data_IF_857365478196
#
_entry.id   IF_857365478196
#
_cell.length_a   1.000
_cell.length_b   1.000
_cell.length_c   1.000
_cell.angle_alpha   90.00
_cell.angle_beta   90.00
_cell.angle_gamma   90.00
#
_symmetry.space_group_name_H-M   'P 1'
#
loop_
_entity.id
_entity.type
_entity.pdbx_description
1 polymer ?
#
# COMPACT_ATOMS: atom_id res chain seq x y z
N UNK A 1 15.27 39.41 -2.20
CA UNK A 1 16.17 40.44 -1.24
C UNK A 1 15.48 40.52 0.35
N UNK A 2 16.86 40.26 1.24
CA UNK A 2 16.53 40.68 2.94
C UNK A 2 15.24 40.28 3.24
N UNK A 3 15.82 38.45 4.20
CA UNK A 3 16.53 38.60 5.21
C UNK A 3 15.51 39.06 6.60
N UNK A 4 15.88 38.02 7.83
CA UNK A 4 14.80 37.48 8.32
C UNK A 4 14.80 38.10 10.17
N UNK A 5 14.10 37.53 10.81
CA UNK A 5 14.04 37.79 12.22
C UNK A 5 14.59 36.29 13.24
N UNK A 6 15.08 36.68 13.77
CA UNK A 6 15.66 36.48 15.05
C UNK A 6 15.72 37.10 16.14
N UNK A 7 15.15 36.48 18.00
CA UNK A 7 15.82 36.61 18.96
C UNK A 7 14.87 35.60 19.17
N UNK A 8 15.89 35.01 20.87
CA UNK A 8 16.87 35.71 21.26
C UNK A 8 17.39 34.68 22.72
N UNK A 9 18.35 34.40 22.63
CA UNK A 9 18.95 33.73 23.78
C UNK A 9 19.42 34.85 25.09
N UNK A 10 18.90 33.94 26.37
CA UNK A 10 19.32 34.91 27.78
C UNK A 10 20.24 33.87 28.03
N UNK A 11 21.72 34.78 28.54
CA UNK A 11 22.87 34.00 29.25
C UNK A 11 22.14 34.06 30.67
N UNK A 12 23.52 33.12 31.15
CA UNK A 12 23.84 33.74 32.63
C UNK A 12 24.97 32.87 32.54
N UNK A 13 25.95 33.76 32.76
CA UNK A 13 27.11 33.47 33.20
C UNK A 13 27.52 33.46 34.56
N UNK A 14 28.39 32.57 35.41
CA UNK A 14 28.58 32.92 37.09
C UNK A 14 29.54 31.49 37.65
N UNK A 15 30.50 30.93 37.41
CA UNK A 15 31.91 30.84 38.06
C UNK A 15 31.71 29.58 38.93
N UNK A 16 32.73 28.21 38.83
CA UNK A 16 33.10 27.58 39.82
C UNK A 16 32.68 27.27 41.15
N UNK A 17 32.56 26.17 41.49
CA UNK A 17 32.91 25.51 42.54
C UNK A 17 33.30 24.05 42.79
N UNK A 18 34.91 23.85 42.71
CA UNK A 18 36.01 22.44 42.89
C UNK A 18 35.47 21.77 44.36
N UNK A 19 34.47 20.53 43.89
CA UNK A 19 34.73 20.03 45.15
C UNK A 19 34.74 18.71 44.55
N UNK A 20 35.69 18.69 45.25
CA UNK A 20 36.51 16.55 45.31
C UNK A 20 35.00 15.72 46.51
N UNK A 21 34.74 14.72 45.66
CA UNK A 21 33.86 14.04 46.05
C UNK A 21 33.71 12.47 45.74
N UNK A 22 34.91 11.53 46.10
CA UNK A 22 34.97 10.18 46.26
C UNK A 22 33.94 9.24 45.30
N UNK A 23 34.91 8.72 44.53
CA UNK A 23 34.54 7.26 43.91
C UNK A 23 33.39 6.65 44.46
N UNK A 24 32.29 6.61 44.89
CA UNK A 24 31.61 5.53 44.79
C UNK A 24 30.71 5.03 43.85
N UNK A 25 31.51 3.52 43.17
CA UNK A 25 30.84 2.56 42.55
C UNK A 25 29.63 2.32 43.25
N UNK A 26 28.71 2.38 42.96
CA UNK A 26 27.23 1.99 42.64
C UNK A 26 26.99 1.11 41.78
N UNK A 27 27.48 -0.32 42.15
CA UNK A 27 26.84 -1.23 41.51
C UNK A 27 25.83 -1.48 41.15
N UNK A 28 25.59 -0.83 39.73
CA UNK A 28 24.30 -1.04 39.63
C UNK A 28 24.01 -2.51 39.05
N UNK A 29 22.99 -3.01 39.21
CA UNK A 29 22.22 -4.38 38.71
C UNK A 29 22.93 -4.50 37.29
N UNK A 30 23.42 -5.43 36.54
CA UNK A 30 23.67 -5.41 34.96
C UNK A 30 22.14 -5.62 34.91
N UNK A 31 22.08 -4.57 34.32
CA UNK A 31 20.75 -4.45 33.38
C UNK A 31 20.83 -5.82 32.61
N UNK A 32 19.83 -6.51 32.73
CA UNK A 32 19.68 -7.89 31.71
C UNK A 32 20.12 -7.48 30.07
N UNK A 33 21.09 -7.79 29.65
CA UNK A 33 21.42 -7.64 28.33
C UNK A 33 20.14 -7.80 27.60
N UNK A 34 19.16 -6.91 26.69
CA UNK A 34 18.32 -7.30 26.16
C UNK A 34 18.57 -8.23 25.24
N UNK A 35 17.97 -9.41 25.25
CA UNK A 35 18.01 -10.67 24.30
C UNK A 35 17.01 -10.07 22.77
N UNK A 36 17.11 -10.97 21.58
CA UNK A 36 16.53 -11.07 20.62
C UNK A 36 14.98 -11.73 20.96
N UNK A 37 15.28 -12.85 21.77
CA UNK A 37 14.07 -13.88 22.76
C UNK A 37 12.88 -12.36 23.14
N UNK A 38 13.46 -11.44 23.69
CA UNK A 38 12.58 -10.73 24.43
C UNK A 38 11.45 -9.68 23.54
N UNK A 39 11.61 -9.75 22.21
CA UNK A 39 10.87 -9.41 21.34
C UNK A 39 10.03 -10.75 20.42
N UNK A 40 10.14 -11.89 20.82
CA UNK A 40 9.69 -13.14 20.06
C UNK A 40 8.00 -13.20 20.64
N UNK A 41 7.22 -13.84 19.50
CA UNK A 41 5.43 -13.54 19.72
C UNK A 41 5.09 -14.59 19.40
N UNK A 42 4.04 -15.14 20.33
CA UNK A 42 3.67 -16.33 19.32
C UNK A 42 3.13 -16.52 18.34
N UNK A 43 3.01 -18.12 17.99
CA UNK A 43 2.34 -17.98 16.37
C UNK A 43 1.03 -17.48 16.22
N UNK A 44 -0.18 -18.52 16.84
CA UNK A 44 -1.27 -17.98 16.61
C UNK A 44 -1.83 -16.00 16.85
N UNK A 45 -0.90 -15.11 17.08
CA UNK A 45 -1.86 -14.11 17.12
C UNK A 45 -2.38 -13.16 16.27
N UNK A 46 -2.55 -13.51 14.62
CA UNK A 46 -3.01 -12.87 13.75
C UNK A 46 -4.43 -13.39 13.19
N UNK A 47 -4.80 -15.02 13.89
CA UNK A 47 -6.18 -14.94 13.33
C UNK A 47 -7.66 -14.30 13.30
N UNK A 48 -7.60 -13.38 14.22
CA UNK A 48 -8.70 -12.93 15.20
C UNK A 48 -8.26 -11.20 14.53
N UNK A 49 -6.91 -10.83 13.63
CA UNK A 49 -6.63 -9.55 13.24
C UNK A 49 -7.14 -9.16 11.94
N UNK A 50 -7.67 -8.02 11.69
CA UNK A 50 -7.73 -7.61 9.89
C UNK A 50 -6.83 -7.15 9.93
N UNK A 51 -6.47 -7.62 8.52
CA UNK A 51 -5.53 -6.77 8.08
C UNK A 51 -6.03 -5.44 7.45
N UNK A 52 -4.68 -4.53 7.61
CA UNK A 52 -5.11 -3.42 6.59
C UNK A 52 -4.00 -3.21 5.97
N UNK A 53 -4.94 -2.25 5.21
CA UNK A 53 -3.91 -1.55 4.25
C UNK A 53 -4.01 -0.60 3.62
N UNK A 54 -3.41 0.52 3.32
CA UNK A 54 -3.83 1.79 3.16
C UNK A 54 -2.73 2.68 2.04
N UNK A 55 -2.90 3.74 1.13
CA UNK A 55 -2.68 4.76 0.93
C UNK A 55 -1.60 5.56 2.19
N UNK A 56 -0.38 6.40 1.71
CA UNK A 56 -0.28 7.13 2.52
C UNK A 56 -0.75 8.30 3.27
N UNK A 57 -1.64 8.14 3.92
CA UNK A 57 -2.44 9.31 4.67
C UNK A 57 -1.32 9.56 5.66
N UNK A 58 -0.52 10.24 5.29
CA UNK A 58 0.88 10.49 6.55
C UNK A 58 2.07 11.43 5.25
N UNK A 59 1.88 12.92 5.70
CA UNK A 59 3.08 13.49 4.87
C UNK A 59 3.21 13.23 3.41
N UNK A 60 2.11 13.46 2.37
CA UNK A 60 2.27 14.06 1.41
C UNK A 60 3.13 15.33 1.13
N UNK A 61 3.95 15.40 0.46
CA UNK A 61 4.84 16.42 0.27
C UNK A 61 4.21 17.81 0.61
N UNK A 62 4.34 18.76 1.81
CA UNK A 62 3.31 19.46 2.58
C UNK A 62 3.28 20.30 1.22
N UNK A 63 1.90 20.84 0.56
CA UNK A 63 2.13 21.69 -0.29
C UNK A 63 1.91 21.08 -2.00
N UNK A 64 1.10 20.08 -2.46
CA UNK A 64 0.19 19.86 -3.67
C UNK A 64 -0.55 20.67 -3.00
N UNK A 65 -1.17 21.28 -3.96
CA UNK A 65 -1.63 22.46 -4.57
C UNK A 65 -3.74 21.55 -4.71
N UNK A 66 -4.44 21.75 -4.23
CA UNK A 66 -5.83 21.28 -4.54
C UNK A 66 -5.93 21.52 -6.40
N UNK A 67 -5.45 20.37 -6.66
CA UNK A 67 -5.13 20.10 -8.06
C UNK A 67 -6.13 19.97 -8.88
N UNK A 68 -6.05 21.06 -9.62
CA UNK A 68 -7.35 21.11 -10.92
C UNK A 68 -7.10 20.16 -12.50
N UNK A 69 -7.88 19.13 -12.40
CA UNK A 69 -7.65 18.42 -13.47
C UNK A 69 -6.51 18.78 -14.95
N UNK A 70 -5.62 17.46 -14.13
CA UNK A 70 -4.49 17.63 -15.74
C UNK A 70 -4.62 16.43 -15.48
N UNK A 71 -3.89 15.37 -16.60
CA UNK A 71 -2.51 14.69 -16.36
C UNK A 71 -1.79 14.99 -15.19
N UNK A 72 -0.56 14.21 -14.80
CA UNK A 72 0.29 14.46 -14.10
C UNK A 72 1.51 15.08 -15.06
N UNK A 73 1.51 15.91 -16.03
CA UNK A 73 2.39 16.17 -17.42
C UNK A 73 3.82 17.21 -16.29
N UNK A 74 3.31 17.91 -15.21
CA UNK A 74 4.99 18.44 -14.57
C UNK A 74 5.54 16.65 -13.72
N UNK A 75 5.00 15.81 -13.53
CA UNK A 75 5.76 14.79 -13.21
C UNK A 75 6.41 14.40 -14.36
N UNK A 76 7.53 13.03 -14.37
CA UNK A 76 8.37 12.34 -15.06
C UNK A 76 7.44 10.96 -14.37
N UNK A 77 6.74 10.34 -15.12
CA UNK A 77 6.16 9.00 -14.24
C UNK A 77 5.23 8.34 -15.64
N UNK A 78 4.49 7.50 -14.99
CA UNK A 78 3.94 6.46 -15.98
C UNK A 78 2.70 7.00 -16.48
N UNK A 79 2.06 6.48 -17.73
CA UNK A 79 1.19 6.63 -18.36
C UNK A 79 0.12 7.01 -17.61
N UNK A 80 -0.28 7.93 -17.89
CA UNK A 80 -2.17 8.18 -16.91
C UNK A 80 -2.92 9.46 -17.31
N UNK A 81 -4.10 9.27 -17.36
CA UNK A 81 -4.85 10.29 -17.07
C UNK A 81 -5.57 10.97 -15.97
N UNK A 82 -6.32 12.24 -16.85
CA UNK A 82 -6.89 12.67 -15.75
C UNK A 82 -8.82 12.97 -16.28
N UNK A 83 -9.34 12.92 -15.16
CA UNK A 83 -11.19 13.01 -15.37
C UNK A 83 -11.61 13.99 -14.42
N UNK A 84 -12.68 13.72 -14.43
CA UNK A 84 -13.88 14.17 -12.82
C UNK A 84 -15.05 13.02 -13.03
N UNK A 85 -15.67 12.96 -12.37
CA UNK A 85 -17.36 12.74 -11.95
C UNK A 85 -17.96 13.93 -11.30
N UNK A 86 -19.71 13.93 -11.40
CA UNK A 86 -20.46 14.59 -10.57
C UNK A 86 -21.09 14.01 -10.05
N UNK A 87 -20.94 14.34 -8.52
CA UNK A 87 -21.80 13.52 -7.35
C UNK A 87 -21.83 15.04 -6.35
N UNK A 88 -22.93 14.80 -5.54
CA UNK A 88 -23.31 15.24 -4.59
C UNK A 88 -22.48 15.36 -3.15
N UNK A 89 -21.27 16.01 -2.70
CA UNK A 89 -20.95 16.00 -1.09
C UNK A 89 -20.09 17.19 -0.37
N UNK A 90 -19.32 16.95 0.37
CA UNK A 90 -18.61 17.99 0.96
C UNK A 90 -17.21 17.57 0.73
N UNK A 91 -16.43 18.80 0.92
CA UNK A 91 -15.04 17.98 1.19
C UNK A 91 -14.64 18.43 2.34
N UNK A 92 -13.18 18.04 2.96
CA UNK A 92 -12.78 17.77 4.32
C UNK A 92 -12.96 19.26 5.12
N UNK A 93 -13.63 20.59 4.51
CA UNK A 93 -14.12 21.43 5.62
C UNK A 93 -15.79 21.47 5.71
N UNK A 94 -16.17 20.63 4.88
CA UNK A 94 -17.17 20.03 5.39
C UNK A 94 -18.11 21.74 4.16
N UNK A 95 -18.08 22.03 3.16
CA UNK A 95 -17.84 22.81 1.79
C UNK A 95 -18.63 22.06 1.03
N UNK A 96 -19.53 21.93 0.65
CA UNK A 96 -20.50 21.48 -0.46
C UNK A 96 -19.72 21.47 -1.98
N UNK A 97 -19.76 20.31 -2.28
CA UNK A 97 -18.94 20.15 -3.44
C UNK A 97 -19.44 19.34 -4.67
N UNK A 98 -19.55 19.25 -6.11
CA UNK A 98 -20.20 18.42 -7.24
C UNK A 98 -19.01 17.87 -8.18
N UNK A 99 -17.81 18.61 -8.14
CA UNK A 99 -17.26 18.18 -9.06
C UNK A 99 -15.84 17.56 -8.80
N UNK A 100 -15.83 16.13 -8.63
CA UNK A 100 -14.41 15.24 -8.06
C UNK A 100 -13.76 15.18 -9.34
N UNK A 101 -12.25 15.73 -8.86
CA UNK A 101 -11.09 15.10 -10.33
C UNK A 101 -10.83 13.76 -9.55
N UNK A 102 -10.17 13.27 -10.85
CA UNK A 102 -9.37 11.89 -10.31
C UNK A 102 -8.14 11.67 -11.53
N UNK A 103 -7.13 11.35 -11.03
CA UNK A 103 -6.06 11.01 -12.03
C UNK A 103 -5.90 9.24 -12.08
N UNK A 104 -5.58 8.61 -13.05
CA UNK A 104 -5.59 7.23 -12.91
C UNK A 104 -4.63 6.68 -13.73
N UNK A 105 -3.93 5.62 -13.84
CA UNK A 105 -2.82 4.63 -14.87
C UNK A 105 -3.30 4.63 -15.81
N UNK A 106 -2.69 4.42 -17.10
CA UNK A 106 -3.09 4.31 -18.36
C UNK A 106 -3.50 5.54 -19.43
N UNK A 107 -4.09 5.32 -20.08
CA UNK A 107 -4.93 5.96 -21.31
C UNK A 107 -6.25 6.22 -21.08
N UNK A 108 -6.98 7.49 -21.20
CA UNK A 108 -8.21 7.48 -21.33
C UNK A 108 -9.05 6.49 -21.65
N UNK A 109 -9.90 5.90 -20.99
CA UNK A 109 -10.78 4.62 -21.82
C UNK A 109 -11.40 4.88 -22.96
N UNK A 110 -11.26 6.00 -23.28
CA UNK A 110 -12.17 6.35 -24.72
C UNK A 110 -11.07 6.34 -25.69
N UNK A 111 -9.67 5.85 -25.68
CA UNK A 111 -8.54 5.81 -26.53
C UNK A 111 -8.52 4.79 -26.86
N UNK A 112 -9.42 3.63 -26.64
CA UNK A 112 -9.34 2.27 -26.95
C UNK A 112 -7.94 1.86 -27.33
N UNK A 113 -6.96 1.94 -26.74
CA UNK A 113 -5.58 1.50 -26.90
C UNK A 113 -4.54 0.73 -25.71
N UNK A 114 -4.39 -0.35 -25.92
CA UNK A 114 -3.51 -1.04 -25.66
C UNK A 114 -2.03 0.38 -24.99
N UNK A 115 -2.06 0.32 -23.50
CA UNK A 115 -1.06 0.44 -22.81
C UNK A 115 0.05 -0.55 -22.00
N UNK A 116 0.92 -0.61 -22.04
CA UNK A 116 1.99 -1.36 -21.61
C UNK A 116 2.83 -0.91 -20.86
N UNK A 117 2.65 -1.07 -19.18
CA UNK A 117 4.29 -0.54 -18.35
C UNK A 117 5.08 -1.87 -18.39
N UNK A 118 6.08 -1.42 -17.38
CA UNK A 118 6.86 -2.82 -16.98
C UNK A 118 6.39 -2.90 -15.65
N UNK A 119 6.25 -4.35 -15.03
CA UNK A 119 5.99 -4.23 -13.73
C UNK A 119 7.38 -5.11 -12.59
N UNK A 120 8.43 -4.15 -12.40
CA UNK A 120 9.16 -4.61 -11.83
C UNK A 120 8.84 -5.39 -10.46
N UNK A 121 9.04 -6.78 -10.43
CA UNK A 121 8.98 -7.23 -8.77
C UNK A 121 10.34 -7.57 -8.40
N UNK A 122 10.36 -6.52 -6.85
CA UNK A 122 11.80 -6.94 -6.18
C UNK A 122 11.60 -7.19 -5.03
N UNK A 123 12.22 -8.69 -5.15
CA UNK A 123 11.68 -9.46 -3.99
C UNK A 123 13.03 -8.86 -2.79
N UNK A 124 11.81 -8.60 -1.93
CA UNK A 124 12.88 -7.94 -0.53
C UNK A 124 13.14 -8.78 0.61
N UNK A 125 14.58 -9.42 0.81
CA UNK A 125 14.63 -10.08 2.16
C UNK A 125 14.95 -9.51 3.40
N UNK A 126 14.13 -9.57 4.20
CA UNK A 126 14.14 -8.84 5.62
C UNK A 126 14.95 -9.44 6.93
N UNK A 127 16.32 -8.80 7.14
CA UNK A 127 17.02 -9.06 8.35
C UNK A 127 16.74 -8.41 9.62
N UNK A 128 16.90 -9.20 10.49
CA UNK A 128 16.49 -8.73 11.89
C UNK A 128 17.74 -8.23 12.41
N UNK A 129 18.28 -7.22 13.11
CA UNK A 129 19.57 -7.05 13.50
C UNK A 129 19.71 -7.33 15.40
N UNK A 130 20.39 -7.65 15.90
CA UNK A 130 20.78 -7.97 17.05
C UNK A 130 21.41 -6.43 18.04
N UNK A 131 20.78 -5.85 19.09
CA UNK A 131 21.63 -4.75 19.56
C UNK A 131 23.30 -4.08 18.77
N UNK A 132 23.99 -5.14 18.70
CA UNK A 132 24.87 -4.84 17.84
C UNK A 132 25.42 -4.82 16.98
N UNK A 133 24.07 -4.45 15.58
CA UNK A 133 24.20 -4.91 14.62
C UNK A 133 24.24 -5.86 13.67
N UNK A 134 24.87 -6.66 13.98
CA UNK A 134 24.95 -8.04 13.67
C UNK A 134 23.47 -8.74 13.22
N UNK A 135 22.92 -9.54 12.01
CA UNK A 135 21.88 -10.74 11.95
C UNK A 135 21.48 -11.03 13.20
N UNK A 136 20.54 -11.08 13.68
CA UNK A 136 20.05 -11.53 14.97
C UNK A 136 19.90 -13.05 14.67
N UNK A 137 20.35 -13.94 15.83
CA UNK A 137 20.34 -15.24 16.04
C UNK A 137 19.19 -15.51 17.60
N UNK A 138 18.12 -16.52 16.76
CA UNK A 138 17.20 -16.93 18.02
C UNK A 138 17.87 -17.61 18.92
N UNK A 139 17.71 -17.96 20.31
CA UNK A 139 18.06 -19.06 20.91
C UNK A 139 17.81 -20.21 20.90
N UNK A 140 17.20 -20.31 19.58
CA UNK A 140 17.19 -21.86 19.04
C UNK A 140 18.24 -22.16 18.13
N UNK A 141 19.06 -21.07 17.51
CA UNK A 141 20.45 -21.01 16.99
C UNK A 141 19.63 -20.72 15.33
N UNK A 142 18.35 -20.36 15.51
CA UNK A 142 17.78 -19.95 13.72
C UNK A 142 18.27 -18.31 13.48
N UNK A 143 18.98 -18.08 12.52
CA UNK A 143 18.90 -17.06 11.99
C UNK A 143 17.77 -16.56 11.56
N UNK A 144 17.71 -15.09 12.36
CA UNK A 144 16.53 -14.14 11.65
C UNK A 144 16.61 -13.28 10.69
N UNK A 145 16.49 -13.84 9.26
CA UNK A 145 16.22 -13.65 7.96
C UNK A 145 15.07 -14.07 7.79
N UNK A 146 14.07 -13.27 6.64
CA UNK A 146 13.23 -13.37 6.58
C UNK A 146 13.00 -13.64 4.80
N UNK A 147 12.85 -14.66 4.29
CA UNK A 147 13.82 -14.85 2.53
C UNK A 147 12.07 -14.99 1.98
N UNK A 148 12.37 -13.93 1.03
CA UNK A 148 11.07 -14.05 0.09
C UNK A 148 11.60 -15.29 -1.31
N UNK A 149 11.02 -16.52 -1.57
CA UNK A 149 11.50 -17.59 -1.97
C UNK A 149 11.47 -17.74 -3.00
N UNK A 150 11.62 -18.51 -4.15
CA UNK A 150 11.43 -18.57 -5.63
C UNK A 150 10.28 -18.99 -6.14
N UNK A 151 9.52 -19.89 -5.35
CA UNK A 151 8.19 -20.17 -5.30
C UNK A 151 7.52 -19.04 -5.11
N UNK A 152 7.77 -17.96 -3.89
CA UNK A 152 6.72 -16.84 -3.74
C UNK A 152 7.00 -16.09 -5.01
N UNK A 153 8.39 -16.07 -5.52
CA UNK A 153 8.34 -14.93 -6.45
C UNK A 153 7.65 -15.18 -7.43
N UNK A 154 7.50 -17.03 -7.87
CA UNK A 154 7.28 -17.57 -8.95
C UNK A 154 5.36 -17.58 -9.07
N UNK A 155 4.94 -17.97 -7.67
CA UNK A 155 3.50 -17.49 -7.53
C UNK A 155 2.82 -16.21 -7.79
N UNK A 156 3.92 -15.67 -7.31
CA UNK A 156 3.81 -13.77 -7.44
C UNK A 156 3.10 -13.77 -9.30
N UNK A 157 4.25 -13.85 -9.96
CA UNK A 157 4.58 -13.25 -11.44
C UNK A 157 3.46 -14.53 -11.94
N UNK A 158 2.56 -15.65 -11.81
CA UNK A 158 2.19 -16.05 -12.30
C UNK A 158 0.66 -16.37 -12.03
N UNK A 159 0.52 -15.21 -10.84
CA UNK A 159 -0.89 -14.69 -10.60
C UNK A 159 -2.17 -13.66 -11.56
N UNK A 160 -3.58 -13.82 -10.96
CA UNK A 160 -4.06 -13.04 -12.46
C UNK A 160 -3.30 -11.79 -11.90
N UNK A 161 -3.23 -10.69 -11.04
CA UNK A 161 -2.59 -9.34 -11.08
C UNK A 161 -1.51 -9.48 -12.42
N UNK A 162 -0.55 -10.75 -12.93
CA UNK A 162 0.22 -10.41 -13.86
C UNK A 162 0.04 -11.55 -15.02
N UNK A 163 -0.85 -12.47 -14.74
CA UNK A 163 -0.98 -13.30 -16.03
C UNK A 163 -2.45 -13.61 -16.35
N UNK A 164 -2.96 -13.40 -17.36
CA UNK A 164 -4.47 -13.39 -17.82
C UNK A 164 -5.40 -14.43 -17.16
N UNK A 165 -6.35 -13.87 -16.38
CA UNK A 165 -7.79 -14.36 -15.92
C UNK A 165 -9.09 -14.38 -16.59
N UNK A 166 -9.93 -15.31 -16.65
CA UNK A 166 -11.47 -14.65 -17.09
C UNK A 166 -12.22 -14.65 -16.20
N UNK A 167 -12.52 -12.84 -16.38
CA UNK A 167 -13.55 -12.07 -15.35
C UNK A 167 -14.66 -11.95 -16.61
N UNK A 168 -15.58 -11.50 -15.72
CA UNK A 168 -17.16 -10.72 -15.98
C UNK A 168 -16.42 -9.68 -17.37
N UNK A 169 -15.46 -8.48 -17.16
CA UNK A 169 -15.27 -7.88 -17.70
C UNK A 169 -15.05 -8.27 -19.07
N UNK A 170 -13.94 -9.60 -19.53
CA UNK A 170 -13.19 -10.16 -20.07
C UNK A 170 -12.12 -11.14 -19.47
N UNK A 171 -10.93 -11.61 -20.73
CA UNK A 171 -10.01 -12.40 -20.12
C UNK A 171 -8.65 -11.37 -20.09
N UNK A 172 -7.87 -10.75 -19.29
CA UNK A 172 -6.90 -10.10 -18.87
C UNK A 172 -6.50 -10.32 -17.61
N UNK A 173 -5.45 -9.25 -17.27
CA UNK A 173 -5.18 -9.18 -15.28
C UNK A 173 -5.94 -8.15 -15.06
N UNK A 174 -5.88 -8.84 -13.66
CA UNK A 174 -6.69 -7.99 -12.78
C UNK A 174 -6.96 -7.04 -13.06
N UNK A 175 -6.13 -5.92 -12.46
CA UNK A 175 -6.39 -4.60 -12.63
C UNK A 175 -6.46 -3.99 -14.36
N UNK A 176 -6.11 -4.49 -15.47
CA UNK A 176 -6.80 -4.44 -16.27
C UNK A 176 -8.37 -4.77 -16.70
N UNK A 177 -8.95 -5.69 -16.30
CA UNK A 177 -10.25 -6.22 -16.10
C UNK A 177 -10.75 -5.35 -15.21
N UNK A 178 -10.70 -5.14 -13.98
CA UNK A 178 -10.75 -3.66 -13.11
C UNK A 178 -11.32 -2.59 -13.70
N UNK A 179 -10.23 -2.04 -14.40
CA UNK A 179 -10.81 -0.64 -14.93
C UNK A 179 -11.61 -0.79 -16.24
N UNK A 180 -11.19 -2.02 -16.89
CA UNK A 180 -12.35 -1.92 -18.16
C UNK A 180 -13.76 -2.19 -17.80
N UNK A 181 -13.62 -3.03 -16.13
CA UNK A 181 -15.20 -3.20 -15.33
C UNK A 181 -15.72 -1.97 -15.21
N UNK A 182 -15.26 -0.96 -15.02
CA UNK A 182 -15.66 -0.08 -14.22
C UNK A 182 -15.73 1.55 -15.17
N UNK A 183 -14.90 1.54 -16.65
CA UNK A 183 -15.42 2.25 -17.56
C UNK A 183 -16.44 1.52 -18.81
N UNK A 184 -16.86 0.45 -18.25
CA UNK A 184 -17.71 -0.10 -19.08
C UNK A 184 -17.97 0.86 -20.48
N UNK A 185 -19.05 1.69 -19.97
CA UNK A 185 -20.04 2.39 -20.63
C UNK A 185 -18.79 3.40 -21.88
N UNK A 186 -17.52 3.47 -21.32
CA UNK A 186 -16.63 4.69 -21.83
C UNK A 186 -15.92 3.61 -23.07
N UNK A 187 -15.77 2.29 -22.99
CA UNK A 187 -15.02 1.50 -24.17
C UNK A 187 -15.53 0.88 -25.03
N UNK A 188 -14.80 0.68 -25.92
CA UNK A 188 -15.39 0.01 -26.86
C UNK A 188 -15.17 -1.83 -26.49
N UNK A 189 -16.40 -2.42 -26.91
CA UNK A 189 -16.49 -3.53 -27.18
C UNK A 189 -15.91 -4.93 -28.48
N UNK A 190 -16.22 -3.79 -29.56
CA UNK A 190 -15.78 -4.25 -30.48
C UNK A 190 -13.93 -4.93 -30.52
N UNK A 191 -13.76 -6.11 -30.64
CA UNK A 191 -12.08 -6.53 -30.53
C UNK A 191 -11.58 -7.25 -29.11
N UNK A 192 -13.10 -7.47 -28.34
CA UNK A 192 -12.16 -8.46 -26.97
C UNK A 192 -11.82 -9.80 -27.01
N UNK A 193 -11.43 -9.77 -28.37
CA UNK A 193 -10.63 -10.96 -28.54
C UNK A 193 -9.33 -10.08 -28.47
N UNK A 194 -8.16 -11.83 -28.90
CA UNK A 194 -6.92 -11.64 -28.89
C UNK A 194 -6.66 -10.36 -29.86
N UNK A 195 -7.20 -9.95 -30.75
CA UNK A 195 -7.19 -8.76 -32.14
C UNK A 195 -6.66 -7.19 -31.33
N UNK A 196 -6.04 -6.99 -29.83
CA UNK A 196 -5.76 -5.85 -30.05
C UNK A 196 -6.09 -5.04 -29.74
N UNK A 197 -7.50 -4.51 -30.79
CA UNK A 197 -8.53 -3.37 -31.10
C UNK A 197 -8.78 -2.21 -29.39
N UNK A 198 -8.73 -2.85 -28.23
CA UNK A 198 -9.32 -2.80 -26.86
C UNK A 198 -8.75 -1.33 -26.20
N UNK A 199 -9.46 -1.18 -25.06
CA UNK A 199 -8.84 -0.38 -24.19
C UNK A 199 -8.11 -1.32 -23.20
N UNK A 200 -6.93 -1.18 -22.67
CA UNK A 200 -6.15 -2.43 -22.16
C UNK A 200 -5.05 -1.50 -21.37
N UNK A 201 -4.73 -2.18 -20.27
CA UNK A 201 -3.49 -1.39 -19.30
C UNK A 201 -3.02 -2.36 -18.92
N UNK A 202 -1.94 -3.19 -19.53
CA UNK A 202 -1.05 -4.64 -19.53
C UNK A 202 0.45 -4.31 -18.37
N UNK A 203 0.42 -4.82 -17.56
CA UNK A 203 1.60 -5.26 -16.81
C UNK A 203 2.42 -6.11 -16.94
N UNK A 204 3.63 -5.80 -17.33
CA UNK A 204 4.55 -7.29 -17.96
C UNK A 204 5.68 -7.18 -16.97
N UNK A 205 5.26 -8.10 -16.17
CA UNK A 205 5.87 -8.58 -14.78
C UNK A 205 7.61 -8.93 -14.90
N UNK A 206 8.29 -8.51 -14.48
CA UNK A 206 9.57 -9.16 -14.36
C UNK A 206 10.53 -9.53 -12.63
N UNK A 207 10.89 -10.86 -12.40
CA UNK A 207 11.69 -10.41 -11.62
C UNK A 207 12.97 -9.73 -11.49
N UNK A 208 13.31 -8.73 -10.28
CA UNK A 208 14.33 -8.18 -10.65
C UNK A 208 15.48 -8.80 -9.14
N UNK A 209 16.52 -8.05 -9.22
CA UNK A 209 17.60 -8.35 -8.17
C UNK A 209 16.88 -8.21 -7.08
N UNK A 210 16.77 -9.08 -5.98
CA UNK A 210 16.44 -9.19 -4.28
C UNK A 210 17.65 -8.20 -3.79
N UNK A 211 16.66 -7.72 -3.32
CA UNK A 211 17.35 -6.42 -1.76
C UNK A 211 17.39 -6.76 -0.66
N UNK A 212 17.83 -6.17 0.00
CA UNK A 212 17.99 -6.41 1.41
C UNK A 212 17.71 -5.24 2.53
N UNK A 213 16.65 -5.09 3.30
CA UNK A 213 16.58 -4.66 4.20
C UNK A 213 17.03 -5.25 5.60
N UNK A 214 17.35 -4.23 6.07
CA UNK A 214 18.28 -4.37 7.62
C UNK A 214 17.39 -3.93 8.82
N UNK A 215 16.77 -4.47 9.70
CA UNK A 215 15.89 -3.61 10.37
C UNK A 215 16.16 -3.67 11.85
N UNK A 216 16.78 -2.40 12.56
CA UNK A 216 17.69 -2.29 13.57
C UNK A 216 16.76 -2.84 14.81
N UNK A 217 17.32 -3.78 15.65
CA UNK A 217 16.86 -4.15 17.31
C UNK A 217 16.44 -2.97 18.29
N UNK A 218 14.70 -3.44 18.19
CA UNK A 218 13.75 -2.75 18.96
C UNK A 218 12.58 -2.27 18.10
N UNK A 219 13.13 -2.45 16.68
CA UNK A 219 11.54 -1.59 15.82
C UNK A 219 10.84 -3.28 15.11
N UNK A 220 11.36 -4.31 15.67
CA UNK A 220 10.15 -4.87 15.00
C UNK A 220 10.04 -6.11 16.36
N UNK A 221 9.12 -6.80 16.17
CA UNK A 221 9.04 -8.41 16.72
C UNK A 221 8.68 -9.52 16.13
N UNK A 222 8.84 -10.82 16.43
CA UNK A 222 8.47 -12.17 15.54
C UNK A 222 8.40 -13.42 16.04
N UNK A 223 7.90 -14.15 15.40
CA UNK A 223 7.36 -15.29 15.63
C UNK A 223 7.93 -16.19 14.56
N UNK A 224 8.73 -16.96 15.33
CA UNK A 224 9.30 -18.29 14.64
C UNK A 224 8.20 -19.39 13.75
N UNK A 225 8.58 -20.08 12.60
CA UNK A 225 7.46 -21.21 12.32
C UNK A 225 7.45 -22.44 13.45
N UNK A 226 6.54 -23.11 13.54
CA UNK A 226 6.26 -24.33 14.56
C UNK A 226 7.12 -25.01 14.68
N UNK A 227 7.70 -25.28 13.52
CA UNK A 227 9.16 -26.23 13.02
C UNK A 227 10.41 -24.89 13.27
N UNK A 228 10.37 -24.48 14.09
CA UNK A 228 11.40 -23.81 14.42
C UNK A 228 12.24 -22.75 13.30
N UNK A 229 11.70 -22.91 12.53
CA UNK A 229 12.43 -21.49 11.73
C UNK A 229 12.21 -20.44 11.46
N UNK A 230 12.85 -19.69 10.60
CA UNK A 230 11.79 -17.87 10.44
C UNK A 230 11.71 -17.92 9.14
N UNK A 231 10.34 -17.03 9.33
CA UNK A 231 9.64 -16.74 10.25
C UNK A 231 8.22 -16.68 9.78
N UNK A 232 7.45 -17.23 10.72
CA UNK A 232 6.28 -17.09 10.64
C UNK A 232 5.25 -15.70 10.05
N UNK A 233 6.05 -14.97 11.02
CA UNK A 233 5.65 -13.64 10.86
C UNK A 233 7.04 -12.82 11.83
N UNK A 234 6.54 -11.65 10.84
CA UNK A 234 7.65 -10.36 11.08
C UNK A 234 6.80 -9.35 11.06
N UNK A 235 6.67 -8.27 12.38
CA UNK A 235 5.90 -7.19 12.90
C UNK A 235 6.99 -5.55 12.48
N UNK A 236 7.31 -4.85 12.28
CA UNK A 236 7.87 -4.00 12.03
C UNK A 236 7.26 -2.66 12.05
N UNK A 237 7.94 -1.70 12.79
CA UNK A 237 7.08 -0.73 13.21
C UNK A 237 7.64 0.46 12.11
N UNK A 238 6.11 1.07 11.52
CA UNK A 238 5.63 1.41 10.32
C UNK A 238 6.71 2.66 10.15
N UNK A 239 6.86 3.70 10.83
CA UNK A 239 7.93 4.70 10.61
C UNK A 239 9.34 4.14 10.36
N UNK A 240 9.91 3.22 10.94
CA UNK A 240 11.31 2.60 10.41
C UNK A 240 11.23 1.68 9.07
N UNK A 241 9.87 1.37 8.81
CA UNK A 241 10.28 0.43 8.07
C UNK A 241 10.04 1.28 6.92
N UNK A 242 8.94 2.06 6.64
CA UNK A 242 9.55 3.77 5.63
C UNK A 242 10.28 4.24 5.38
N UNK A 243 11.31 4.49 6.61
CA UNK A 243 12.65 5.30 6.79
C UNK A 243 13.57 4.14 5.88
N UNK A 244 13.56 3.07 6.32
CA UNK A 244 14.18 1.83 5.12
C UNK A 244 14.04 1.68 4.01
N UNK A 245 13.02 1.83 3.58
CA UNK A 245 12.21 1.30 2.25
C UNK A 245 13.03 2.65 1.16
N UNK A 246 12.55 3.68 1.23
CA UNK A 246 12.42 5.27 0.73
C UNK A 246 13.70 5.66 1.02
N UNK A 247 14.83 6.14 -0.19
CA UNK A 247 15.90 7.01 0.13
C UNK A 247 15.36 8.39 -0.12
N UNK A 248 16.45 9.13 1.06
CA UNK A 248 16.19 10.79 1.24
C UNK A 248 16.79 10.88 -0.01
N UNK A 249 17.45 10.59 -0.88
CA UNK A 249 18.23 11.17 -2.30
C UNK A 249 17.75 10.02 -3.07
N UNK A 250 17.49 10.54 -4.92
CA UNK A 250 17.70 9.23 -5.73
C UNK A 250 18.98 8.78 -5.79
N UNK A 251 18.42 6.99 -5.86
CA UNK A 251 19.87 6.53 -6.06
C UNK A 251 20.64 6.07 -5.06
N UNK A 252 20.76 6.32 -3.74
CA UNK A 252 20.95 6.21 -2.44
C UNK A 252 20.87 4.52 -2.22
N UNK A 253 22.05 3.78 -2.14
CA UNK A 253 22.30 2.34 -2.03
C UNK A 253 22.03 1.67 -0.70
N UNK A 254 22.26 2.82 -0.01
CA UNK A 254 21.30 2.52 1.84
C UNK A 254 20.03 1.86 1.83
N UNK A 255 19.42 2.33 1.25
CA UNK A 255 17.87 2.26 1.38
C UNK A 255 17.19 1.17 -0.31
N UNK A 256 16.22 0.30 0.47
CA UNK A 256 16.04 -0.28 -0.72
C UNK A 256 15.08 -0.13 -1.96
N UNK A 257 15.04 0.87 -2.16
CA UNK A 257 14.08 1.60 -2.94
C UNK A 257 15.64 2.80 -4.03
N UNK A 258 16.17 3.06 -3.16
CA UNK A 258 17.28 3.69 -3.20
C UNK A 258 18.41 2.97 -4.75
N UNK A 259 18.56 1.69 -3.60
CA UNK A 259 19.56 0.89 -4.20
C UNK A 259 18.77 -0.45 -6.28
N UNK A 260 17.75 0.39 -5.67
CA UNK A 260 16.71 -0.23 -6.80
C UNK A 260 16.89 0.84 -8.47
N UNK A 261 16.74 2.03 -7.86
CA UNK A 261 16.89 3.21 -8.46
C UNK A 261 18.18 2.63 -9.68
N UNK A 262 19.29 2.84 -8.11
CA UNK A 262 20.97 2.96 -8.74
C UNK A 262 21.13 1.67 -9.69
N UNK A 263 20.41 0.68 -9.77
CA UNK A 263 20.83 -0.23 -10.58
C UNK A 263 20.28 -0.68 -11.68
N UNK A 264 19.03 0.68 -12.05
CA UNK A 264 17.73 0.53 -12.77
C UNK A 264 17.35 -0.24 -13.13
N UNK A 265 16.82 -1.13 -11.83
CA UNK A 265 16.19 -2.25 -11.63
C UNK A 265 14.44 -1.77 -11.81
N UNK A 266 14.10 -0.48 -11.17
CA UNK A 266 13.06 0.43 -11.75
C UNK A 266 13.13 1.76 -12.38
N UNK A 267 12.18 2.29 -12.69
CA UNK A 267 12.19 3.57 -13.32
C UNK A 267 10.65 4.22 -13.30
N UNK A 268 11.15 5.62 -13.47
CA UNK A 268 9.70 6.33 -13.86
C UNK A 268 8.55 5.96 -14.48
N UNK A 269 8.96 5.11 -15.66
CA UNK A 269 8.29 4.46 -16.38
C UNK A 269 7.25 2.82 -15.97
N UNK A 270 7.60 2.69 -14.80
CA UNK A 270 7.42 1.24 -14.62
C UNK A 270 6.34 1.26 -12.94
N UNK A 271 5.29 0.19 -12.92
CA UNK A 271 4.86 0.23 -11.78
C UNK A 271 5.37 -0.81 -11.23
N UNK A 272 6.10 -0.60 -9.65
CA UNK A 272 7.18 -1.48 -9.21
C UNK A 272 6.84 -2.12 -8.03
N UNK A 273 6.47 -3.41 -8.01
CA UNK A 273 6.22 -4.16 -6.57
C UNK A 273 7.13 -4.63 -5.85
N UNK A 274 7.77 -4.22 -4.48
CA UNK A 274 8.40 -4.70 -3.22
C UNK A 274 7.86 -5.67 -2.42
N UNK A 275 8.34 -7.12 -2.73
CA UNK A 275 7.38 -8.38 -2.41
C UNK A 275 8.33 -8.48 -1.12
N UNK A 276 8.03 -8.76 0.26
CA UNK A 276 8.13 -9.28 1.04
C UNK A 276 7.33 -10.43 1.23
N UNK A 277 7.51 -11.38 2.14
CA UNK A 277 7.35 -12.03 3.00
C UNK A 277 6.45 -12.38 4.05
N UNK A 278 5.29 -12.67 4.14
CA UNK A 278 4.99 -12.47 6.16
C UNK A 278 5.52 -11.57 7.17
N UNK A 279 5.70 -10.27 6.58
CA UNK A 279 6.40 -9.03 6.86
C UNK A 279 5.09 -7.67 7.07
N UNK A 280 4.82 -7.45 8.32
CA UNK A 280 3.50 -6.20 9.10
C UNK A 280 4.14 -5.77 9.22
N UNK A 281 3.20 -3.99 9.28
CA UNK A 281 3.84 -3.14 9.91
C UNK A 281 2.51 -2.51 11.25
N UNK A 282 3.10 -2.24 12.57
CA UNK A 282 2.31 -1.80 13.33
C UNK A 282 2.64 -0.58 13.41
N UNK A 283 1.94 0.19 14.64
CA UNK A 283 2.41 1.44 14.69
C UNK A 283 1.87 1.79 16.53
N UNK A 284 3.18 2.16 16.71
CA UNK A 284 3.16 2.30 17.95
C UNK A 284 3.97 1.28 18.93
N UNK A 285 2.45 0.57 19.08
CA UNK A 285 2.50 -1.11 19.83
C UNK A 285 2.30 -2.27 18.67
N UNK A 286 3.05 -3.50 19.08
CA UNK A 286 2.98 -4.35 18.50
C UNK A 286 1.69 -4.84 18.27
N UNK A 287 0.52 -4.55 18.97
CA UNK A 287 -0.61 -4.97 19.10
C UNK A 287 -1.61 -3.95 17.91
N UNK A 288 -1.03 -3.03 17.80
CA UNK A 288 -1.79 -2.10 17.07
C UNK A 288 -1.15 -2.23 15.15
N UNK A 289 -1.66 -3.60 14.87
CA UNK A 289 -1.08 -4.00 13.84
C UNK A 289 -2.39 -4.44 13.48
N UNK A 290 -2.60 -5.03 11.75
CA UNK A 290 -1.52 -4.95 10.60
C UNK A 290 -1.09 -4.06 9.39
N UNK A 291 -0.67 -3.76 9.31
CA UNK A 291 -0.70 -3.17 7.69
C UNK A 291 0.06 -3.87 6.84
N UNK A 292 -0.25 -4.55 5.72
CA UNK A 292 0.40 -5.71 4.92
C UNK A 292 0.49 -5.13 3.75
N UNK A 293 0.42 -4.04 3.38
CA UNK A 293 0.82 -3.38 2.16
C UNK A 293 0.52 -1.78 2.26
N UNK A 294 1.09 -1.31 1.01
CA UNK A 294 0.98 0.22 0.50
C UNK A 294 1.51 0.52 -1.01
N UNK A 295 0.51 1.37 -1.32
CA UNK A 295 0.89 1.88 -2.93
C UNK A 295 1.28 3.51 -2.29
N UNK A 296 1.83 3.96 -3.66
CA UNK A 296 2.87 4.99 -3.10
C UNK A 296 4.04 4.92 -4.34
N UNK A 297 4.28 6.60 -4.35
CA UNK A 297 5.59 7.02 -4.94
C UNK A 297 6.93 7.32 -4.69
N UNK A 298 8.02 6.92 -4.62
CA UNK A 298 9.37 7.91 -4.58
C UNK A 298 9.44 9.03 -5.43
N UNK A 299 9.82 9.87 -4.92
CA UNK A 299 9.18 11.60 -5.16
C UNK A 299 10.67 12.22 -5.03
N UNK A 300 11.41 12.01 -6.14
CA UNK A 300 12.80 12.59 -6.61
C UNK A 300 12.67 14.22 -7.03
N UNK A 301 13.92 14.88 -7.42
CA UNK A 301 13.90 15.93 -7.88
C UNK A 301 14.13 15.73 -9.12
N UNK A 302 13.55 16.72 -10.63
CA UNK A 302 13.36 16.13 -11.92
C UNK A 302 15.23 17.24 -12.02
N UNK A 303 15.88 17.18 -13.03
CA UNK A 303 17.00 16.98 -13.72
C UNK A 303 16.60 17.34 -15.29
N UNK A 304 17.84 18.07 -15.95
CA UNK A 304 17.88 18.42 -17.13
C UNK A 304 17.62 17.25 -18.01
N UNK A 305 18.06 15.76 -17.49
CA UNK A 305 17.57 14.86 -18.52
C UNK A 305 16.34 14.38 -18.47
N UNK A 306 15.23 15.03 -17.63
CA UNK A 306 14.01 14.75 -17.64
C UNK A 306 13.26 15.95 -17.75
N UNK A 307 13.63 16.80 -18.42
CA UNK A 307 13.21 18.40 -18.39
C UNK A 307 12.11 19.26 -17.13
N UNK A 308 13.32 19.02 -16.22
CA UNK A 308 13.36 19.04 -14.69
C UNK A 308 11.75 18.85 -14.15
N UNK A 309 11.15 18.20 -14.43
CA UNK A 309 9.90 17.21 -14.43
C UNK A 309 10.21 16.46 -13.05
N UNK A 310 9.65 16.74 -11.82
CA UNK A 310 9.21 15.85 -10.48
C UNK A 310 9.65 14.51 -10.90
N UNK A 311 10.34 13.81 -10.47
CA UNK A 311 10.35 12.28 -11.07
C UNK A 311 9.77 11.68 -10.00
N UNK A 312 8.45 10.72 -10.31
CA UNK A 312 7.64 9.79 -9.59
C UNK A 312 7.79 8.15 -9.83
N UNK A 313 8.47 7.51 -9.11
CA UNK A 313 8.65 5.76 -9.13
C UNK A 313 7.92 5.63 -8.63
N UNK A 314 6.36 5.15 -9.17
CA UNK A 314 5.07 4.53 -8.88
C UNK A 314 5.69 2.80 -8.53
N UNK A 315 5.27 2.88 -7.08
CA UNK A 315 5.51 1.27 -6.89
C UNK A 315 4.59 0.76 -5.52
N UNK A 316 4.22 -0.16 -5.45
CA UNK A 316 3.74 -0.89 -4.34
C UNK A 316 4.61 -0.96 -3.30
N UNK A 317 4.81 -1.76 -2.21
CA UNK A 317 4.98 -2.30 -0.52
C UNK A 317 4.09 -3.88 -0.78
N UNK A 318 4.15 -4.97 -0.79
CA UNK A 318 3.11 -6.00 -0.43
C UNK A 318 4.27 -7.10 0.13
N UNK A 319 3.29 -7.69 1.24
CA UNK A 319 3.42 -8.92 1.73
C UNK A 319 2.76 -10.07 1.03
N UNK A 320 3.39 -10.94 0.77
CA UNK A 320 2.85 -12.49 0.70
C UNK A 320 2.29 -12.70 1.97
N UNK A 321 1.24 -13.35 1.78
CA UNK A 321 0.86 -13.79 3.47
C UNK A 321 0.55 -15.36 3.06
N UNK A 322 1.38 -16.18 4.04
CA UNK A 322 1.52 -17.43 4.26
C UNK A 322 -0.10 -17.81 4.72
N UNK A 323 -0.94 -18.46 4.37
CA UNK A 323 -2.06 -19.78 4.46
C UNK A 323 -2.51 -19.36 5.64
N UNK A 324 -3.78 -18.94 6.21
CA UNK A 324 -4.14 -19.46 7.75
C UNK A 324 -3.29 -18.71 8.34
N UNK A 325 -2.61 -17.26 7.77
CA UNK A 325 -2.47 -15.80 8.46
C UNK A 325 -3.22 -15.15 9.39
N UNK A 326 -4.40 -14.86 8.56
CA UNK A 326 -5.59 -14.13 8.82
C UNK A 326 -6.73 -14.62 8.52
N UNK A 327 -7.96 -14.52 9.71
CA UNK A 327 -9.02 -15.36 8.99
C UNK A 327 -9.79 -14.99 7.60
N UNK A 328 -10.74 -15.26 7.31
CA UNK A 328 -11.46 -15.11 5.67
C UNK A 328 -10.65 -15.15 4.63
N UNK A 329 -9.43 -15.86 4.60
CA UNK A 329 -8.55 -15.91 3.84
C UNK A 329 -8.18 -15.63 2.94
N UNK A 330 -7.45 -14.10 4.03
CA UNK A 330 -6.74 -13.03 3.18
C UNK A 330 -5.18 -14.06 3.03
N UNK A 331 -4.70 -14.41 1.89
CA UNK A 331 -3.56 -15.04 2.21
C UNK A 331 -3.01 -14.58 0.57
N UNK A 332 -1.68 -15.22 0.39
CA UNK A 332 -0.98 -15.01 -0.78
C UNK A 332 -0.51 -13.75 -1.19
N UNK A 333 -1.80 -13.33 -2.25
CA UNK A 333 -1.45 -12.57 -3.21
C UNK A 333 -2.59 -11.10 -3.05
N UNK A 334 -3.40 -11.85 -1.84
CA UNK A 334 -4.82 -10.59 -1.31
C UNK A 334 -4.11 -9.40 -1.13
N UNK A 335 -3.07 -8.89 -0.28
CA UNK A 335 -2.84 -7.56 -0.31
C UNK A 335 -2.13 -7.26 -1.83
N UNK A 336 -1.03 -7.84 -2.61
CA UNK A 336 -0.73 -7.11 -4.07
C UNK A 336 -1.59 -6.78 -5.11
N UNK A 337 -2.72 -7.52 -4.64
CA UNK A 337 -4.03 -7.51 -5.52
C UNK A 337 -4.69 -6.49 -5.29
N UNK A 338 -5.13 -5.73 -3.70
CA UNK A 338 -5.21 -4.60 -2.93
C UNK A 338 -4.56 -4.05 -3.64
N UNK A 339 -3.33 -3.65 -3.20
CA UNK A 339 -2.37 -2.29 -3.76
C UNK A 339 -1.97 -2.16 -5.29
N UNK A 340 -2.26 -3.13 -5.93
CA UNK A 340 -2.15 -2.48 -7.34
C UNK A 340 -3.43 -2.06 -7.54
N UNK A 341 -4.67 -2.69 -7.40
CA UNK A 341 -5.81 -2.47 -7.54
C UNK A 341 -6.46 -0.33 -7.61
N UNK A 342 -6.05 -0.12 -6.18
CA UNK A 342 -5.67 0.88 -5.70
C UNK A 342 -4.88 2.04 -6.68
N UNK A 343 -3.56 1.61 -6.61
CA UNK A 343 -2.40 2.06 -7.33
C UNK A 343 -2.79 2.91 -9.09
N UNK A 344 -3.93 1.39 -9.64
CA UNK A 344 -4.27 2.27 -10.85
C UNK A 344 -5.24 2.86 -10.82
N UNK A 345 -6.01 3.23 -9.50
CA UNK A 345 -7.20 4.29 -9.45
C UNK A 345 -6.71 5.33 -8.93
N UNK A 346 -5.87 5.64 -7.95
CA UNK A 346 -5.09 6.51 -7.24
C UNK A 346 -3.89 6.42 -6.72
N UNK A 347 -2.78 6.63 -8.30
CA UNK A 347 -1.88 6.34 -7.89
C UNK A 347 -0.74 7.25 -7.11
N UNK A 348 -1.45 8.22 -6.50
CA UNK A 348 -1.09 9.37 -5.26
C UNK A 348 -1.45 9.13 -4.16
N UNK A 349 -2.81 8.13 -3.89
CA UNK A 349 -3.43 8.24 -2.77
C UNK A 349 -4.05 9.70 -2.17
N UNK A 350 -4.76 10.80 -3.60
CA UNK A 350 -4.98 11.58 -3.32
C UNK A 350 -6.20 12.14 -4.27
N UNK A 351 -6.72 11.29 -4.79
CA UNK A 351 -7.95 11.08 -5.87
C UNK A 351 -9.38 11.50 -4.51
N UNK A 352 -9.64 12.42 -4.84
CA UNK A 352 -10.80 12.95 -3.91
C UNK A 352 -11.80 12.22 -4.75
N UNK A 353 -13.07 12.01 -3.19
CA UNK A 353 -14.33 11.54 -3.73
C UNK A 353 -15.33 12.27 -2.28
N UNK A 354 -16.34 12.42 -2.65
CA UNK A 354 -17.50 12.46 -1.47
C UNK A 354 -17.44 11.97 -0.35
N UNK A 355 -17.09 12.45 0.76
CA UNK A 355 -17.11 11.54 1.96
C UNK A 355 -17.95 10.40 1.81
N UNK A 356 -17.42 8.87 2.57
CA UNK A 356 -17.93 8.10 2.12
C UNK A 356 -17.62 6.92 3.38
N UNK A 357 -18.62 6.36 4.05
CA UNK A 357 -17.86 5.07 5.16
C UNK A 357 -18.46 3.43 4.51
N UNK A 358 -17.55 2.64 4.91
CA UNK A 358 -18.12 1.11 5.05
C UNK A 358 -18.41 0.90 6.43
N UNK A 359 -19.65 0.00 6.57
CA UNK A 359 -19.63 -0.19 7.87
C UNK A 359 -20.32 -1.95 7.54
N UNK A 360 -19.65 -2.67 8.85
CA UNK A 360 -20.38 -4.03 8.76
C UNK A 360 -20.39 -4.03 10.51
N UNK A 361 -21.62 -4.84 11.29
CA UNK A 361 -21.67 -4.96 12.23
C UNK A 361 -20.93 -5.51 12.99
N UNK A 362 -19.79 -6.57 12.10
CA UNK A 362 -19.34 -7.55 12.58
C UNK A 362 -17.93 -7.76 12.18
N UNK A 363 -18.00 -6.59 11.00
CA UNK A 363 -16.50 -6.07 10.24
C UNK A 363 -15.71 -4.89 10.68
N UNK A 364 -16.77 -4.13 10.92
CA UNK A 364 -15.73 -2.98 11.45
C UNK A 364 -16.95 -1.27 10.94
N UNK A 365 -15.80 -0.43 10.66
CA UNK A 365 -16.49 0.97 10.55
C UNK A 365 -15.05 1.59 9.78
N UNK A 366 -15.50 2.36 8.44
CA UNK A 366 -14.18 2.85 8.26
C UNK A 366 -14.96 4.17 7.83
N UNK A 367 -14.12 5.15 7.44
CA UNK A 367 -14.21 6.53 6.91
C UNK A 367 -13.21 7.64 6.32
N UNK A 368 -13.45 7.75 4.87
CA UNK A 368 -12.57 7.99 4.28
C UNK A 368 -13.28 9.28 3.03
N UNK A 369 -12.50 9.92 2.25
CA UNK A 369 -12.64 11.05 1.34
C UNK A 369 -12.23 11.21 0.28
N UNK A 370 -11.14 9.82 0.09
CA UNK A 370 -10.16 9.60 -1.17
C UNK A 370 -10.68 8.01 -1.97
N UNK A 371 -10.03 7.68 -3.02
CA UNK A 371 -10.20 6.83 -3.88
C UNK A 371 -9.26 5.46 -3.65
N UNK A 372 -9.32 5.26 -2.26
CA UNK A 372 -9.28 4.25 -2.03
C UNK A 372 -10.19 2.64 -2.09
N UNK A 373 -9.83 2.02 -2.93
CA UNK A 373 -10.70 0.66 -4.01
C UNK A 373 -10.99 -0.51 -2.48
N UNK A 374 -10.01 -1.10 -2.12
CA UNK A 374 -9.96 -1.81 -1.29
C UNK A 374 -10.11 -1.76 0.44
N UNK A 375 -9.61 -0.72 0.74
CA UNK A 375 -10.37 0.05 2.17
C UNK A 375 -11.41 -0.49 2.12
N UNK A 376 -12.64 0.21 1.05
CA UNK A 376 -14.19 0.05 1.41
C UNK A 376 -14.40 -1.32 1.62
N UNK A 377 -13.45 -2.88 1.11
CA UNK A 377 -13.91 -3.80 1.47
C UNK A 377 -13.25 -4.58 2.88
N UNK A 378 -12.43 -3.98 3.47
CA UNK A 378 -11.35 -4.08 4.77
C UNK A 378 -12.30 -4.29 6.11
N UNK A 379 -13.48 -3.49 5.82
CA UNK A 379 -14.33 -3.86 6.95
C UNK A 379 -15.67 -4.51 7.23
N UNK A 380 -15.79 -5.12 5.66
CA UNK A 380 -16.79 -6.00 5.40
C UNK A 380 -16.54 -7.30 6.09
N UNK A 381 -17.68 -7.35 6.82
CA UNK A 381 -17.82 -9.24 7.41
C UNK A 381 -17.46 -10.29 6.37
N UNK A 382 -16.24 -11.28 7.00
CA UNK A 382 -15.73 -12.15 6.03
C UNK A 382 -14.90 -11.70 4.87
N UNK A 383 -13.96 -10.63 4.92
CA UNK A 383 -13.61 -10.19 4.03
C UNK A 383 -12.97 -10.53 2.77
N UNK A 384 -14.38 -9.95 2.11
CA UNK A 384 -15.07 -10.79 0.73
C UNK A 384 -13.80 -10.95 -0.20
N UNK A 385 -13.21 -12.15 -0.33
CA UNK A 385 -12.21 -13.01 -1.45
C UNK A 385 -12.80 -13.17 -1.85
N UNK A 386 -12.24 -13.25 -3.54
CA UNK A 386 -12.65 -13.90 -4.73
C UNK A 386 -11.11 -14.94 -5.04
N UNK A 387 -11.75 -15.77 -5.14
CA UNK A 387 -10.93 -17.44 -5.25
C UNK A 387 -10.49 -17.76 -6.71
N UNK A 388 -9.18 -17.41 -7.29
CA UNK A 388 -8.89 -17.15 -8.71
C UNK A 388 -8.08 -18.63 -8.93
N UNK A 389 -8.62 -19.45 -9.91
CA UNK A 389 -8.06 -20.52 -9.92
C UNK A 389 -7.15 -20.66 -11.01
N UNK A 390 -5.67 -20.46 -11.14
CA UNK A 390 -4.58 -20.17 -12.46
C UNK A 390 -3.56 -20.98 -12.26
N UNK A 391 -3.37 -21.72 -13.22
CA UNK A 391 -2.01 -22.51 -13.35
C UNK A 391 -1.93 -23.91 -12.24
N UNK A 392 -2.72 -24.40 -11.81
CA UNK A 392 -3.13 -25.45 -10.93
C UNK A 392 -2.76 -24.65 -9.22
N UNK A 393 -2.94 -23.30 -9.08
CA UNK A 393 -2.80 -22.84 -7.60
C UNK A 393 -4.02 -21.71 -7.51
N UNK A 394 -4.83 -22.02 -6.46
CA UNK A 394 -5.90 -20.66 -5.76
C UNK A 394 -5.21 -20.05 -5.70
N UNK A 395 -5.85 -18.57 -6.07
CA UNK A 395 -4.93 -16.89 -5.30
C UNK A 395 -6.20 -16.62 -4.88
N UNK A 396 -5.65 -16.07 -3.98
CA UNK A 396 -7.16 -15.19 -3.27
C UNK A 396 -6.56 -13.58 -3.35
N UNK A 397 -7.79 -13.02 -4.50
CA UNK A 397 -7.98 -11.49 -4.64
C UNK A 397 -8.85 -11.03 -3.92
N UNK A 398 -8.37 -9.81 -3.56
CA UNK A 398 -9.17 -8.84 -2.65
C UNK A 398 -10.18 -8.54 -3.37
N UNK A 399 -11.66 -8.49 -3.02
CA UNK A 399 -12.26 -7.42 -3.97
C UNK A 399 -12.14 -6.14 -3.82
N UNK A 400 -12.61 -5.14 -4.90
CA UNK A 400 -12.25 -3.78 -5.11
C UNK A 400 -13.78 -2.96 -5.27
N UNK A 401 -13.90 -2.17 -4.44
CA UNK A 401 -15.10 -1.08 -5.08
C UNK A 401 -14.81 -0.50 -6.24
N UNK A 402 -15.68 -0.31 -7.18
CA UNK A 402 -15.44 0.56 -8.49
C UNK A 402 -15.56 2.15 -8.56
N UNK A 403 -14.77 3.02 -9.21
CA UNK A 403 -15.29 3.85 -9.58
C UNK A 403 -17.05 4.26 -9.49
N UNK A 404 -17.76 3.85 -9.90
CA UNK A 404 -19.19 3.97 -9.73
C UNK A 404 -19.49 3.72 -8.40
N UNK A 405 -19.43 3.38 -7.59
CA UNK A 405 -19.48 3.39 -5.74
C UNK A 405 -19.12 4.50 -4.89
N UNK A 406 -18.01 4.89 -5.53
CA UNK A 406 -17.48 6.55 -5.33
C UNK A 406 -18.51 7.55 -5.90
N UNK A 407 -18.16 7.77 -7.32
CA UNK A 407 -19.60 8.69 -7.34
C UNK A 407 -20.70 8.41 -7.49
N UNK A 408 -21.69 7.96 -6.26
CA UNK A 408 -22.64 7.58 -6.17
C UNK A 408 -24.00 7.52 -6.98
N UNK A 409 -23.22 6.99 -8.35
CA UNK A 409 -24.11 6.67 -9.67
C UNK A 409 -25.28 5.47 -8.91
N UNK A 410 -26.56 6.21 -9.79
CA UNK A 410 -27.42 4.95 -9.89
C UNK A 410 -28.23 5.09 -10.71
N UNK A 411 -28.45 3.90 -11.88
CA UNK A 411 -27.78 2.90 -11.83
C UNK A 411 -26.37 3.01 -12.40
N UNK A 412 -25.43 1.88 -12.00
CA UNK A 412 -24.05 1.90 -12.16
C UNK A 412 -23.75 1.77 -13.37
N UNK A 413 -22.99 2.46 -14.39
CA UNK A 413 -22.57 2.47 -15.56
C UNK A 413 -21.31 1.48 -15.61
N UNK A 414 -20.89 0.86 -14.76
CA UNK A 414 -20.24 -0.13 -15.03
C UNK A 414 -20.76 -1.59 -15.30
N UNK A 415 -19.90 -2.56 -15.75
CA UNK A 415 -20.19 -4.14 -16.51
C UNK A 415 -20.86 -4.62 -15.65
N UNK A 416 -22.08 -4.99 -16.16
CA UNK A 416 -23.60 -5.74 -14.94
C UNK A 416 -24.18 -4.62 -14.35
N UNK A 417 -23.88 -3.60 -14.27
CA UNK A 417 -24.59 -2.28 -13.29
C UNK A 417 -23.58 -2.91 -12.14
N UNK A 418 -22.76 -3.54 -11.53
CA UNK A 418 -22.16 -3.38 -10.53
C UNK A 418 -21.29 -2.15 -9.84
N UNK A 419 -21.06 -2.73 -8.60
CA UNK A 419 -20.17 -1.68 -8.01
C UNK A 419 -18.93 -2.35 -7.36
N UNK A 420 -18.98 -3.26 -7.37
CA UNK A 420 -17.39 -3.99 -7.17
C UNK A 420 -16.73 -5.06 -7.54
N UNK A 421 -15.15 -5.66 -7.89
CA UNK A 421 -15.07 -6.55 -8.69
C UNK A 421 -14.07 -7.26 -7.90
N UNK A 422 -13.82 -8.58 -7.98
CA UNK A 422 -14.11 -9.36 -9.14
C UNK A 422 -15.43 -9.89 -8.80
N UNK A 423 -15.82 -9.77 -7.78
CA UNK A 423 -17.15 -10.58 -6.93
C UNK A 423 -18.37 -9.50 -7.48
N UNK A 424 -19.52 -9.01 -8.32
CA UNK A 424 -20.28 -8.04 -8.34
C UNK A 424 -21.53 -8.20 -7.62
N UNK A 425 -20.99 -9.19 -6.61
CA UNK A 425 -22.25 -8.95 -5.34
C UNK A 425 -21.37 -8.21 -4.20
N UNK A 426 -20.42 -8.43 -3.94
CA UNK A 426 -19.65 -7.61 -2.84
C UNK A 426 -20.61 -6.55 -2.49
N UNK A 427 -20.95 -5.22 -3.60
CA UNK A 427 -21.24 -4.50 -3.24
C UNK A 427 -22.65 -4.24 -4.30
N UNK A 428 -23.50 -3.81 -3.31
CA UNK A 428 -24.79 -4.19 -4.30
C UNK A 428 -25.48 -2.90 -4.85
N UNK A 429 -24.85 -1.96 -4.25
CA UNK A 429 -25.92 -0.65 -4.51
C UNK A 429 -24.52 0.18 -4.05
N UNK A 430 -24.60 2.08 -5.08
CA UNK A 430 -23.54 3.27 -4.50
C UNK A 430 -23.47 2.98 -3.33
N UNK A 431 -21.89 3.75 -3.03
CA UNK A 431 -21.96 4.70 -1.57
C UNK A 431 -23.07 5.38 -1.23
N UNK A 432 -23.59 5.27 0.28
CA UNK A 432 -24.06 5.89 0.70
C UNK A 432 -24.18 7.64 0.56
N UNK A 433 -25.09 7.90 0.08
CA UNK A 433 -24.80 9.87 -0.12
C UNK A 433 -25.23 10.94 1.05
N UNK A 434 -24.99 11.72 1.02
CA UNK A 434 -25.26 12.73 1.95
C UNK A 434 -24.21 12.79 3.32
N UNK A 435 -22.92 12.33 3.16
CA UNK A 435 -22.25 11.73 4.31
C UNK A 435 -21.50 13.48 4.39
N UNK A 436 -21.67 13.26 5.75
CA UNK A 436 -20.93 14.90 6.30
C UNK A 436 -19.44 14.71 6.14
N UNK A 437 -19.03 15.96 6.34
CA UNK A 437 -17.50 15.72 6.86
C UNK A 437 -17.10 14.71 8.01
N UNK A 438 -16.20 13.78 7.85
CA UNK A 438 -15.65 13.02 8.62
C UNK A 438 -16.70 11.81 9.47
N UNK A 439 -17.35 11.55 8.74
CA UNK A 439 -18.94 10.88 8.47
C UNK A 439 -19.81 11.35 10.11
N UNK A 440 -19.55 13.02 10.33
CA UNK A 440 -20.41 13.07 11.68
C UNK A 440 -21.68 12.62 11.98
N UNK A 441 -22.80 13.20 10.68
CA UNK A 441 -23.91 12.83 10.75
C UNK A 441 -24.35 11.12 10.89
N UNK A 442 -23.15 10.43 10.78
CA UNK A 442 -22.93 8.85 10.36
C UNK A 442 -23.27 7.90 11.94
N UNK A 443 -24.77 7.53 12.69
CA UNK A 443 -24.79 6.98 13.67
C UNK A 443 -24.62 5.84 13.22
N UNK A 444 -23.00 5.20 14.00
CA UNK A 444 -22.63 3.90 13.63
C UNK A 444 -24.24 3.11 14.60
N UNK A 445 -24.61 2.01 14.28
CA UNK A 445 -25.78 1.54 15.21
C UNK A 445 -25.22 0.62 16.18
N UNK A 446 -24.87 1.38 17.39
CA UNK A 446 -24.67 0.23 18.43
C UNK A 446 -24.93 -0.50 18.41
N UNK A 447 -24.14 -1.90 18.55
CA UNK A 447 -24.29 -3.33 19.04
C UNK A 447 -25.24 -3.53 20.09
N UNK A 448 -26.58 -3.84 19.55
CA UNK A 448 -27.56 -4.32 20.14
C UNK A 448 -27.18 -5.85 19.85
N UNK A 449 -26.02 -6.36 20.39
CA UNK A 449 -26.16 -7.64 20.95
C UNK A 449 -25.10 -8.38 21.70
#
# INVERSE_FOLDING_TARGET
>A
MNRPWFGGLAAVVGSCLVLTASSARAAGDPASAKSVDDVALSADQLASVTPLLGSRDGDGPKGMPEAASSSLPQFDTVVNFSDQFIANGVDSRNRPRTVWPYTMVGQPPQAHRKTVFNAPVIPVVLEMLDPNGNVAVASNGTVLRQLVTDEIVDATLRSPVFEPFSFTSGTGQLTEQLMRAEFWDRIRHDGDGDDGGGYRNVLRASQKRTRTMQVPFGSYAFALNPDGTCCFQVRVEVNTFINLLFPPTEGDRAFVIGAAQADRDITTRDISTFLFNAVYLFQGTVNNCCIVGFHSADVEAGDAANGNRTKLFMMDFSSWVPHHTFAFGFEDIAALSHEMSELVNDPLGNNPTPWWYAFDPRGGFICQNNLETGDVIEVLSGLPIFAATLNGRTYHIQNEAMLPWFALQTPSPARLGAYSFPDEKTLTRAAPAGVSARCANVTTPTSTF
#
